data_IF_105659917578
#
_entry.id   IF_105659917578
#
_cell.length_a   1.000
_cell.length_b   1.000
_cell.length_c   1.000
_cell.angle_alpha   90.00
_cell.angle_beta   90.00
_cell.angle_gamma   90.00
#
_symmetry.space_group_name_H-M   'P 1'
#
loop_
_entity.id
_entity.type
_entity.pdbx_description
1 polymer ?
#
# COMPACT_ATOMS: atom_id res chain seq x y z
N UNK A 1 19.07 -9.96 11.04
CA UNK A 1 18.56 -9.46 10.03
C UNK A 1 19.04 -9.85 8.98
N UNK A 2 19.27 -10.49 8.09
CA UNK A 2 20.36 -11.10 6.68
C UNK A 2 20.30 -10.54 5.88
N UNK A 3 21.67 -10.39 5.06
CA UNK A 3 21.78 -9.49 4.01
C UNK A 3 20.60 -9.68 2.71
N UNK A 4 20.03 -11.15 2.88
CA UNK A 4 18.88 -10.98 1.92
C UNK A 4 17.40 -10.35 2.04
N UNK A 5 17.51 -10.39 3.56
CA UNK A 5 16.07 -9.34 3.43
C UNK A 5 16.07 -8.30 3.31
N UNK A 6 17.20 -7.36 3.32
CA UNK A 6 17.52 -6.41 3.15
C UNK A 6 16.80 -6.22 1.45
N UNK A 7 17.65 -7.15 0.75
CA UNK A 7 17.67 -6.89 -0.76
C UNK A 7 15.59 -6.98 -0.76
N UNK A 8 15.00 -7.95 -0.15
CA UNK A 8 13.80 -8.14 -0.42
C UNK A 8 13.01 -6.83 0.51
N UNK A 9 13.07 -6.38 1.09
CA UNK A 9 12.63 -4.91 1.81
C UNK A 9 12.76 -4.33 1.04
N UNK A 10 14.11 -3.74 0.21
CA UNK A 10 14.45 -2.93 -0.77
C UNK A 10 13.58 -3.11 -1.65
N UNK A 11 13.64 -4.37 -2.19
CA UNK A 11 12.32 -4.50 -3.74
C UNK A 11 11.27 -4.32 -3.04
N UNK A 12 10.49 -4.96 -2.24
CA UNK A 12 9.27 -4.82 -1.68
C UNK A 12 8.44 -3.07 -1.63
N UNK A 13 9.63 -2.00 -1.25
CA UNK A 13 9.07 -0.66 -1.13
C UNK A 13 9.18 -0.37 -2.29
N UNK A 14 9.88 -0.53 -3.29
CA UNK A 14 9.63 0.03 -4.99
C UNK A 14 8.57 -0.57 -5.19
N UNK A 15 8.26 -2.02 -5.30
CA UNK A 15 7.56 -2.52 -6.04
C UNK A 15 5.89 -1.81 -5.80
N UNK A 16 5.79 -1.75 -4.28
CA UNK A 16 4.46 -1.11 -3.22
C UNK A 16 4.48 0.21 -3.49
N UNK A 17 5.39 1.16 -3.70
CA UNK A 17 5.25 2.88 -4.76
C UNK A 17 4.60 2.41 -5.72
N UNK A 18 5.54 1.88 -6.73
CA UNK A 18 5.12 1.75 -8.12
C UNK A 18 3.52 1.51 -8.16
N UNK A 19 3.02 0.35 -7.30
CA UNK A 19 2.02 -0.13 -7.23
C UNK A 19 0.68 1.17 -6.98
N UNK A 20 1.17 1.99 -5.71
CA UNK A 20 0.91 2.75 -5.13
C UNK A 20 0.43 3.92 -5.95
N UNK A 21 1.29 4.11 -7.51
CA UNK A 21 1.63 5.32 -8.36
C UNK A 21 0.30 4.60 -9.33
N UNK A 22 0.31 3.67 -9.92
CA UNK A 22 -0.54 2.48 -10.56
C UNK A 22 -2.20 3.48 -10.42
N UNK A 23 -2.34 2.88 -8.60
CA UNK A 23 -3.44 3.40 -8.15
C UNK A 23 -3.81 5.15 -8.33
N UNK A 24 -2.90 5.71 -8.16
CA UNK A 24 -3.06 7.11 -8.33
C UNK A 24 -3.54 7.36 -9.95
N UNK A 25 -2.48 6.57 -10.67
CA UNK A 25 -3.40 6.92 -11.93
C UNK A 25 -4.58 6.47 -12.79
N UNK A 26 -4.79 5.40 -11.70
CA UNK A 26 -6.35 5.33 -11.92
C UNK A 26 -7.47 5.94 -11.19
N UNK A 27 -6.93 6.44 -9.87
CA UNK A 27 -8.04 7.76 -9.53
C UNK A 27 -8.07 8.84 -10.55
N UNK A 28 -6.66 9.40 -10.84
CA UNK A 28 -7.30 10.09 -11.94
C UNK A 28 -8.02 9.76 -13.20
N UNK A 29 -7.98 8.92 -13.61
CA UNK A 29 -9.02 8.22 -14.66
C UNK A 29 -10.32 7.64 -14.50
N UNK A 30 -10.50 8.12 -13.11
CA UNK A 30 -11.74 7.71 -12.28
C UNK A 30 -12.53 6.15 -12.69
N UNK A 31 -10.87 5.42 -12.37
CA UNK A 31 -11.48 4.24 -12.71
C UNK A 31 -12.14 3.24 -11.29
N UNK A 32 -12.94 3.18 -10.90
CA UNK A 32 -13.73 2.74 -9.72
C UNK A 32 -14.24 1.44 -9.78
N UNK A 33 -14.00 0.04 -9.05
CA UNK A 33 -13.29 0.38 -7.63
C UNK A 33 -11.94 -0.08 -7.98
N UNK A 34 -11.61 0.07 -8.85
CA UNK A 34 -10.17 -0.71 -9.21
C UNK A 34 -8.62 -0.15 -8.86
N UNK A 35 -9.07 1.59 -8.78
CA UNK A 35 -8.20 2.21 -7.78
C UNK A 35 -7.86 2.12 -6.75
N UNK A 36 -9.26 1.55 -6.01
CA UNK A 36 -9.02 1.36 -4.49
C UNK A 36 -8.63 0.06 -3.99
N UNK A 37 -8.64 -0.88 -4.65
CA UNK A 37 -7.72 -2.43 -4.79
C UNK A 37 -6.29 -2.28 -4.90
N UNK A 38 -5.90 -1.46 -6.29
CA UNK A 38 -4.52 -1.12 -6.84
C UNK A 38 -3.68 -0.48 -5.38
N UNK A 39 -4.34 0.32 -4.87
CA UNK A 39 -3.87 1.47 -3.45
C UNK A 39 -3.96 0.67 -2.38
N UNK A 40 -4.63 0.14 -1.95
CA UNK A 40 -4.74 -1.01 -0.86
C UNK A 40 -3.25 -2.20 -0.94
N UNK A 41 -3.32 -2.79 -2.29
CA UNK A 41 -1.75 -3.78 -2.45
C UNK A 41 -0.79 -2.79 -2.03
N UNK A 42 -0.81 -1.35 -2.50
CA UNK A 42 0.19 -1.14 -2.29
C UNK A 42 1.12 -0.35 -0.91
N UNK A 43 -0.37 -0.21 0.14
CA UNK A 43 -0.56 -0.02 1.40
C UNK A 43 0.21 -1.39 1.77
N UNK A 44 -0.40 -2.07 2.01
CA UNK A 44 0.15 -3.64 2.55
C UNK A 44 1.75 -3.92 2.29
N UNK A 45 2.08 -3.88 1.31
CA UNK A 45 3.59 -3.91 1.09
C UNK A 45 4.39 -2.56 1.31
N UNK A 46 3.35 -1.39 1.70
CA UNK A 46 4.88 -0.44 2.22
C UNK A 46 4.37 -0.51 3.97
N UNK A 47 3.32 -0.85 4.52
CA UNK A 47 2.89 -1.26 6.15
C UNK A 47 4.02 -2.70 6.39
N UNK A 48 4.63 -3.37 5.57
CA UNK A 48 5.42 -4.71 5.56
C UNK A 48 6.66 -4.48 5.97
N UNK A 49 6.86 -3.53 5.03
CA UNK A 49 8.40 -2.57 5.09
C UNK A 49 8.13 -1.53 6.37
N UNK A 50 7.09 -0.96 6.49
CA UNK A 50 7.36 0.16 7.91
C UNK A 50 7.36 -1.22 9.06
N UNK A 51 6.87 -2.00 9.04
CA UNK A 51 6.76 -2.76 10.31
C UNK A 51 8.25 -3.22 10.72
N UNK A 52 9.25 -3.84 9.37
CA UNK A 52 10.42 -5.02 8.71
C UNK A 52 11.58 -2.95 9.48
N UNK A 53 11.47 -1.77 9.23
CA UNK A 53 11.63 -1.06 9.36
C UNK A 53 11.92 -0.51 11.33
N UNK A 54 10.82 -0.60 11.27
CA UNK A 54 10.41 -0.44 12.74
C UNK A 54 9.99 1.09 13.05
N UNK A 55 9.33 1.78 11.91
CA UNK A 55 9.26 3.28 11.75
C UNK A 55 7.90 3.57 11.93
N UNK A 56 7.79 4.38 13.34
CA UNK A 56 5.83 3.94 13.83
C UNK A 56 5.15 4.73 13.21
N UNK A 57 6.00 5.92 12.39
CA UNK A 57 5.21 6.68 12.01
C UNK A 57 4.41 6.48 10.37
N UNK A 58 5.30 5.39 9.19
CA UNK A 58 5.11 4.72 8.60
C UNK A 58 3.91 3.90 8.83
N UNK A 59 4.04 2.78 10.05
CA UNK A 59 3.07 1.66 10.73
C UNK A 59 1.64 2.73 10.32
N UNK A 60 1.64 3.51 11.35
CA UNK A 60 0.41 4.20 11.35
C UNK A 60 -0.17 5.25 10.22
N UNK A 61 0.54 6.10 9.40
CA UNK A 61 0.35 6.16 8.00
C UNK A 61 -0.37 4.76 7.55
N UNK A 62 0.07 3.84 7.23
CA UNK A 62 -0.07 2.88 6.35
C UNK A 62 -1.43 2.26 6.68
N UNK A 63 -1.25 1.44 8.13
CA UNK A 63 -2.29 1.28 8.60
C UNK A 63 -3.84 1.98 9.05
N UNK A 64 -3.99 3.10 8.95
CA UNK A 64 -4.97 3.93 8.97
C UNK A 64 -5.41 4.06 7.49
N UNK A 65 -4.41 4.49 6.74
CA UNK A 65 -4.70 4.36 5.07
C UNK A 65 -5.08 2.86 4.64
N UNK A 66 -5.18 2.02 4.69
CA UNK A 66 -5.48 0.82 4.87
C UNK A 66 -7.07 0.43 5.08
N UNK A 67 -7.26 1.16 6.51
CA UNK A 67 -8.89 0.88 7.02
C UNK A 67 -9.69 1.76 6.16
N UNK A 68 -9.43 2.88 5.96
CA UNK A 68 -10.09 4.12 4.60
C UNK A 68 -9.96 3.21 3.45
N UNK A 69 -9.19 2.83 2.61
CA UNK A 69 -9.04 2.21 1.34
C UNK A 69 -10.36 0.89 1.41
N UNK A 70 -9.79 0.38 2.66
CA UNK A 70 -11.37 -1.70 2.98
C UNK A 70 -12.60 -0.72 3.12
N UNK A 71 -12.84 0.42 3.67
CA UNK A 71 -13.94 0.64 4.21
C UNK A 71 -14.53 1.28 2.95
N UNK A 72 -13.54 2.15 1.85
CA UNK A 72 -14.06 2.73 0.75
C UNK A 72 -14.66 1.09 -0.52
N UNK A 73 -14.31 0.02 -0.42
CA UNK A 73 -13.94 -1.02 -1.14
C UNK A 73 -15.25 -1.83 -0.51
N UNK A 74 -15.78 -1.70 0.63
CA UNK A 74 -17.08 -2.33 1.00
C UNK A 74 -17.89 -1.63 0.58
N UNK A 75 -18.14 0.11 1.25
CA UNK A 75 -19.21 0.81 0.29
C UNK A 75 -19.20 1.08 -1.26
N UNK A 76 -18.37 0.44 -1.90
CA UNK A 76 -18.29 -0.10 -3.62
C UNK A 76 -18.84 -1.31 -3.63
N UNK A 77 -19.65 -2.21 -2.95
CA UNK A 77 -20.12 -3.37 -3.34
C UNK A 77 -21.70 -2.91 -3.02
N UNK A 78 -22.14 -2.52 -2.24
CA UNK A 78 -23.54 -1.76 -2.02
C UNK A 78 -24.14 -0.83 -2.51
#
# INVERSE_FOLDING_TARGET
MNFHNRDLIWLTKWVSSLVLIAGMALTAGNFYPLNMYMHLTGIIGWLVVALAWHDRSLIMLNGVAAFIFINGIIASLF
#
